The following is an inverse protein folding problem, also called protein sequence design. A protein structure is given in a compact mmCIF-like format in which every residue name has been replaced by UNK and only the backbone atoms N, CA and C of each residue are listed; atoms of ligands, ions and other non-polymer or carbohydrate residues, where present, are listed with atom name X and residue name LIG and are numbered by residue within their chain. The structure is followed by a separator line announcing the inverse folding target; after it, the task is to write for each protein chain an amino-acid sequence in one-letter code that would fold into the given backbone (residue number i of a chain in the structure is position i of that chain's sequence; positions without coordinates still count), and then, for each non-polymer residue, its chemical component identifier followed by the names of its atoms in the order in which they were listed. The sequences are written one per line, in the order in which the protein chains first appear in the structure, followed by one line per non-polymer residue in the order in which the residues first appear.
data_IF_863067032165
#
_entry.id   IF_863067032165
#
_cell.length_a   1.000
_cell.length_b   1.000
_cell.length_c   1.000
_cell.angle_alpha   90.00
_cell.angle_beta   90.00
_cell.angle_gamma   90.00
#
_symmetry.space_group_name_H-M   'P 1'
#
loop_
_entity.id
_entity.type
_entity.pdbx_description
1 polymer ?
#
# COMPACT_ATOMS: atom_id res chain seq x y z
N UNK A 1 12.20 5.39 -22.93
CA UNK A 1 10.41 5.77 -22.78
C UNK A 1 9.68 4.50 -22.13
N UNK A 2 9.81 4.13 -20.90
CA UNK A 2 8.94 2.94 -19.85
C UNK A 2 7.73 3.04 -20.81
N UNK A 3 7.99 2.27 -22.09
CA UNK A 3 6.46 1.40 -22.83
C UNK A 3 5.31 1.73 -21.78
N UNK A 4 4.05 2.13 -21.92
CA UNK A 4 3.21 1.82 -20.75
C UNK A 4 2.46 0.44 -20.92
N UNK A 5 2.89 -0.16 -20.04
CA UNK A 5 2.56 -1.82 -19.69
C UNK A 5 1.91 -1.10 -18.07
N UNK A 6 0.93 -0.65 -18.66
CA UNK A 6 -0.73 -0.37 -17.67
C UNK A 6 -0.91 -1.78 -17.02
N UNK A 7 -0.72 -1.91 -15.50
CA UNK A 7 -1.01 -2.68 -14.90
C UNK A 7 -2.62 -2.91 -15.33
N UNK A 8 -2.25 -4.40 -15.83
CA UNK A 8 -4.02 -4.87 -15.83
C UNK A 8 -4.30 -5.05 -13.90
N UNK A 9 -5.41 -3.81 -14.04
CA UNK A 9 -5.64 -3.90 -12.50
C UNK A 9 -6.70 -4.83 -12.07
N UNK A 10 -7.32 -5.50 -13.10
CA UNK A 10 -7.98 -6.74 -12.42
C UNK A 10 -6.93 -8.38 -12.26
N UNK A 11 -6.03 -7.91 -13.02
CA UNK A 11 -4.88 -8.99 -12.51
C UNK A 11 -4.15 -9.15 -11.10
N UNK A 12 -4.11 -7.24 -11.09
CA UNK A 12 -3.64 -7.46 -9.34
C UNK A 12 -3.94 -7.67 -8.66
N UNK A 13 -5.42 -7.26 -8.92
CA UNK A 13 -6.77 -7.17 -7.97
C UNK A 13 -7.13 -9.02 -7.60
N UNK A 14 -6.90 -9.89 -8.70
CA UNK A 14 -7.28 -11.60 -8.35
C UNK A 14 -6.23 -11.51 -7.78
N UNK A 15 -4.63 -11.30 -8.16
CA UNK A 15 -3.77 -11.71 -7.14
C UNK A 15 -3.61 -11.40 -5.66
N UNK A 16 -3.79 -10.14 -5.44
CA UNK A 16 -4.18 -10.13 -4.04
C UNK A 16 -5.16 -10.58 -3.08
N UNK A 17 -6.52 -10.77 -3.81
CA UNK A 17 -7.48 -11.50 -3.29
C UNK A 17 -6.83 -12.81 -2.49
N UNK A 18 -6.53 -13.84 -4.14
CA UNK A 18 -6.07 -15.15 -3.75
C UNK A 18 -4.95 -14.95 -2.65
N UNK A 19 -3.58 -14.08 -3.08
CA UNK A 19 -2.68 -13.79 -1.52
C UNK A 19 -3.14 -13.94 -0.44
N UNK A 20 -4.14 -13.26 -0.14
CA UNK A 20 -4.60 -13.00 1.64
C UNK A 20 -5.72 -13.95 1.58
N UNK A 21 -6.20 -14.40 0.42
CA UNK A 21 -7.29 -15.64 0.88
C UNK A 21 -6.58 -17.38 1.25
N UNK A 22 -5.07 -17.36 0.80
CA UNK A 22 -4.35 -18.06 0.57
C UNK A 22 -3.40 -18.20 2.33
N UNK A 23 -3.21 -16.90 2.91
CA UNK A 23 -2.36 -16.33 3.79
C UNK A 23 -3.01 -16.56 4.99
N UNK A 24 -4.47 -16.66 5.02
CA UNK A 24 -5.51 -16.44 5.91
C UNK A 24 -5.97 -14.95 6.61
N UNK A 25 -5.62 -13.81 5.56
CA UNK A 25 -5.37 -12.67 6.33
C UNK A 25 -6.90 -12.14 5.09
N UNK A 26 -7.47 -12.62 4.82
CA UNK A 26 -8.23 -11.97 3.77
C UNK A 26 -9.79 -11.09 4.51
N UNK A 27 -9.94 -11.87 5.90
CA UNK A 27 -11.04 -11.01 6.72
C UNK A 27 -10.53 -9.88 6.92
N UNK A 28 -9.40 -9.65 7.45
CA UNK A 28 -8.45 -8.50 7.96
C UNK A 28 -8.50 -7.50 6.97
N UNK A 29 -8.64 -7.57 5.44
CA UNK A 29 -9.00 -6.29 4.69
C UNK A 29 -9.87 -5.83 4.66
N UNK A 30 -11.06 -6.39 5.01
CA UNK A 30 -12.00 -5.45 5.59
C UNK A 30 -11.92 -4.53 6.56
N UNK A 31 -10.78 -4.37 7.17
CA UNK A 31 -10.93 -3.41 8.14
C UNK A 31 -10.08 -2.21 7.94
N UNK A 32 -9.54 -2.40 6.47
CA UNK A 32 -8.57 -1.55 6.10
C UNK A 32 -8.56 -0.34 6.02
N UNK A 33 -9.57 0.81 6.47
CA UNK A 33 -9.84 2.14 6.82
C UNK A 33 -9.30 2.31 8.12
N UNK A 34 -9.76 1.57 8.85
CA UNK A 34 -9.38 2.00 10.38
C UNK A 34 -7.68 1.35 10.75
N UNK A 35 -7.41 0.47 9.63
CA UNK A 35 -6.36 -0.05 10.15
C UNK A 35 -5.21 0.93 9.38
N UNK A 36 -4.94 2.00 8.28
CA UNK A 36 -4.53 2.92 7.91
C UNK A 36 -4.86 4.64 8.61
N UNK A 37 -5.72 4.19 9.16
CA UNK A 37 -5.83 5.56 9.92
C UNK A 37 -5.17 5.27 10.87
N UNK A 38 -4.58 3.99 11.63
CA UNK A 38 -3.96 4.44 12.61
C UNK A 38 -2.71 4.19 12.52
N UNK A 39 -2.17 4.02 11.40
CA UNK A 39 -0.69 3.58 10.42
C UNK A 39 -0.36 5.14 10.07
N UNK A 40 -1.18 5.90 10.07
CA UNK A 40 -0.69 7.20 9.29
C UNK A 40 -0.43 8.17 10.60
N UNK A 41 -1.70 7.96 11.74
CA UNK A 41 -1.31 8.37 12.50
C UNK A 41 -0.49 8.04 14.06
N UNK A 42 0.13 6.81 13.23
CA UNK A 42 1.25 6.64 14.45
C UNK A 42 2.74 7.24 14.29
N UNK A 43 3.19 7.48 15.03
CA UNK A 43 4.36 8.74 15.04
C UNK A 43 5.94 7.81 14.41
N UNK A 44 5.81 6.44 15.35
CA UNK A 44 6.45 5.48 15.10
C UNK A 44 6.79 4.97 13.61
N UNK A 45 5.52 4.96 12.96
CA UNK A 45 5.21 4.57 11.62
C UNK A 45 6.08 5.89 11.09
N UNK A 46 5.50 6.82 10.70
CA UNK A 46 6.27 8.36 9.68
C UNK A 46 7.73 8.59 10.43
N UNK A 47 8.31 8.01 11.51
CA UNK A 47 10.10 7.67 11.81
C UNK A 47 10.40 6.74 11.28
N UNK A 48 9.42 6.08 10.92
CA UNK A 48 10.45 4.50 10.16
C UNK A 48 10.37 4.94 8.75
N UNK A 49 9.53 5.79 8.07
CA UNK A 49 8.87 6.06 6.35
C UNK A 49 10.43 6.80 6.20
N UNK A 50 10.41 7.88 7.22
CA UNK A 50 11.61 8.71 7.37
C UNK A 50 12.99 8.40 7.12
N UNK A 51 13.25 7.38 7.89
CA UNK A 51 13.95 6.20 8.23
C UNK A 51 14.32 5.43 6.97
N UNK A 52 13.50 5.06 6.29
CA UNK A 52 13.60 4.08 4.69
C UNK A 52 14.02 5.14 4.00
N UNK A 53 13.04 6.03 3.82
CA UNK A 53 13.40 7.37 2.65
C UNK A 53 15.34 7.52 2.46
N UNK A 54 15.79 7.70 3.43
CA UNK A 54 17.51 8.12 4.01
C UNK A 54 17.98 6.78 3.11
N UNK A 55 17.82 5.45 3.30
CA UNK A 55 17.90 4.41 2.82
C UNK A 55 18.06 4.40 0.93
N UNK A 56 16.90 4.41 0.54
CA UNK A 56 16.35 4.02 -0.63
C UNK A 56 16.07 4.86 -1.12
N UNK A 57 16.74 5.76 -2.46
CA UNK A 57 17.22 6.57 -3.14
C UNK A 57 15.49 6.64 -4.07
N UNK A 58 15.11 5.86 -4.75
CA UNK A 58 13.79 5.76 -5.01
C UNK A 58 12.93 6.31 -4.11
N UNK A 59 12.85 6.10 -3.35
CA UNK A 59 11.61 6.73 -2.12
C UNK A 59 12.14 7.97 -2.03
N UNK A 60 12.79 8.54 -1.92
CA UNK A 60 13.16 9.97 -2.00
C UNK A 60 12.10 11.16 -2.47
N UNK A 61 11.57 11.85 -1.66
CA UNK A 61 10.39 12.87 -1.81
C UNK A 61 9.13 12.28 -2.14
N UNK A 62 8.82 10.87 -1.93
CA UNK A 62 7.42 10.28 -1.76
C UNK A 62 7.21 10.36 -0.24
N UNK A 63 6.10 10.92 0.31
CA UNK A 63 5.19 11.21 0.99
C UNK A 63 4.93 9.97 1.51
N UNK A 64 4.67 9.56 2.79
CA UNK A 64 4.11 8.62 3.62
C UNK A 64 2.63 8.41 3.41
N UNK A 65 2.40 9.52 3.71
CA UNK A 65 0.70 9.92 2.84
C UNK A 65 0.33 9.76 1.58
N UNK A 66 1.28 9.88 0.81
CA UNK A 66 1.08 9.66 -0.71
C UNK A 66 0.82 8.34 -0.70
N UNK A 67 1.76 7.31 -0.34
CA UNK A 67 2.00 6.09 -0.03
C UNK A 67 0.77 5.24 0.19
N UNK A 68 0.09 5.67 1.55
CA UNK A 68 -1.16 5.26 2.15
C UNK A 68 -2.13 5.52 1.21
N UNK A 69 -2.23 7.20 0.33
CA UNK A 69 -3.16 6.83 -0.11
C UNK A 69 -3.49 6.36 -1.81
N UNK A 70 -2.24 5.75 -2.75
CA UNK A 70 -2.55 5.47 -3.40
C UNK A 70 -3.24 3.16 -2.84
N UNK A 71 -2.17 2.84 -1.96
CA UNK A 71 -2.48 1.41 -1.34
C UNK A 71 -4.34 1.43 -1.29
N UNK A 72 -5.08 2.57 -0.53
CA UNK A 72 -6.34 3.13 -0.20
C UNK A 72 -6.75 2.56 -1.52
N UNK A 73 -6.56 3.67 -2.47
CA UNK A 73 -7.49 3.48 -4.18
C UNK A 73 -7.45 1.85 -4.59
N UNK A 74 -6.14 1.24 -4.21
CA UNK A 74 -5.77 -0.08 -4.79
C UNK A 74 -6.86 -1.19 -4.20
N UNK A 75 -7.30 -0.54 -2.62
CA UNK A 75 -8.15 -1.24 -2.22
C UNK A 75 -9.30 -1.04 -1.99
N UNK A 76 -9.84 -0.13 -2.53
CA UNK A 76 -11.03 0.31 -2.98
C UNK A 76 -11.87 0.06 -4.53
N UNK A 77 -10.40 -0.51 -5.11
CA UNK A 77 -10.85 -0.77 -6.48
C UNK A 77 -11.13 -2.67 -6.54
N UNK A 78 -10.76 -3.34 -5.04
CA UNK A 78 -10.85 -4.52 -4.48
C UNK A 78 -12.69 -5.23 -4.85
#
# INVERSE_FOLDING_TARGET
MLSSVGYETDTLRKAFVETSKHRGSYDKIQDFRIIFENIVNDPGMNQRWAGYQKQMPYAEGISFNDTIDVIQQMLFAL
#
